data_IF_483073780208
#
_entry.id   IF_483073780208
#
_cell.length_a   1.000
_cell.length_b   1.000
_cell.length_c   1.000
_cell.angle_alpha   90.00
_cell.angle_beta   90.00
_cell.angle_gamma   90.00
#
_symmetry.space_group_name_H-M   'P 1'
#
loop_
_entity.id
_entity.type
_entity.pdbx_description
1 polymer ?
#
# COMPACT_ATOMS: atom_id res chain seq x y z
N UNK A 1 -5.04 -69.92 44.48
CA UNK A 1 -4.79 -70.02 42.96
C UNK A 1 -3.61 -68.28 43.09
N UNK A 2 -1.90 -68.51 43.75
CA UNK A 2 -1.40 -69.28 44.03
C UNK A 2 -0.62 -70.01 42.13
N UNK A 3 0.43 -69.30 41.82
CA UNK A 3 1.77 -68.29 42.31
C UNK A 3 2.65 -68.89 41.54
N UNK A 4 3.58 -68.00 40.85
CA UNK A 4 5.68 -68.02 40.39
C UNK A 4 5.25 -69.31 39.27
N UNK A 5 6.39 -69.18 38.43
CA UNK A 5 8.27 -68.58 39.07
C UNK A 5 8.62 -69.21 37.24
N UNK A 6 9.74 -68.50 36.77
CA UNK A 6 11.07 -68.26 36.09
C UNK A 6 10.92 -68.81 35.17
N UNK A 7 11.49 -68.47 33.37
CA UNK A 7 12.89 -67.65 33.26
C UNK A 7 14.11 -68.65 33.41
N UNK A 8 14.71 -69.26 32.40
CA UNK A 8 15.93 -69.77 32.01
C UNK A 8 16.11 -69.63 30.07
N UNK A 9 17.14 -68.69 29.56
CA UNK A 9 18.59 -68.99 28.92
C UNK A 9 18.29 -70.43 28.03
N UNK A 10 19.28 -70.67 27.06
CA UNK A 10 20.38 -69.40 26.31
C UNK A 10 20.66 -69.73 24.97
N UNK A 11 21.41 -69.58 24.33
CA UNK A 11 22.69 -69.39 24.29
C UNK A 11 23.78 -69.45 23.20
N UNK A 12 24.83 -68.07 23.14
CA UNK A 12 25.99 -68.07 22.10
C UNK A 12 25.16 -66.65 21.26
N UNK A 13 26.38 -66.03 20.04
CA UNK A 13 28.11 -66.75 20.30
C UNK A 13 28.37 -65.13 20.34
N UNK A 14 29.49 -65.17 20.59
CA UNK A 14 30.77 -63.54 20.03
C UNK A 14 31.42 -63.41 18.56
N UNK A 15 31.04 -62.17 18.32
CA UNK A 15 31.91 -61.47 17.58
C UNK A 15 32.26 -60.51 18.07
N UNK A 16 33.36 -59.81 17.84
CA UNK A 16 33.59 -58.21 17.71
C UNK A 16 35.38 -57.61 17.08
N UNK A 17 34.68 -56.19 15.92
CA UNK A 17 35.54 -56.09 15.50
C UNK A 17 35.59 -54.32 16.25
N UNK A 18 36.63 -53.90 15.52
CA UNK A 18 36.79 -52.20 16.38
C UNK A 18 36.55 -51.50 15.34
N UNK A 19 35.91 -50.16 15.97
CA UNK A 19 35.66 -49.17 14.62
C UNK A 19 35.79 -47.78 15.50
N UNK A 20 36.11 -46.77 15.06
CA UNK A 20 36.87 -45.06 15.66
C UNK A 20 35.65 -44.78 16.33
N UNK A 21 35.85 -43.52 17.65
CA UNK A 21 35.30 -43.09 18.51
C UNK A 21 35.22 -41.75 17.22
N UNK A 22 33.56 -40.80 16.70
CA UNK A 22 33.72 -39.81 16.80
C UNK A 22 32.95 -39.36 17.40
N UNK A 23 32.62 -38.22 18.04
CA UNK A 23 31.44 -37.53 18.80
C UNK A 23 30.48 -36.83 17.81
N UNK A 24 29.02 -37.50 17.68
CA UNK A 24 28.23 -36.54 17.29
C UNK A 24 28.12 -34.83 17.86
N UNK A 25 28.23 -34.02 16.83
CA UNK A 25 28.73 -32.65 17.37
C UNK A 25 27.21 -31.77 17.44
N UNK A 26 27.29 -31.48 18.54
CA UNK A 26 26.30 -29.99 18.56
C UNK A 26 25.89 -29.16 18.05
N UNK A 27 24.79 -29.16 17.30
CA UNK A 27 24.41 -28.74 16.09
C UNK A 27 23.93 -27.61 16.84
N UNK A 28 24.79 -26.37 16.25
CA UNK A 28 24.20 -24.97 16.60
C UNK A 28 22.77 -24.81 16.06
N UNK A 29 22.15 -24.36 16.77
CA UNK A 29 21.09 -23.37 16.39
C UNK A 29 21.43 -22.59 15.56
N UNK A 30 21.41 -21.69 14.46
CA UNK A 30 21.49 -20.43 14.01
C UNK A 30 20.40 -19.57 14.65
N UNK A 31 20.83 -18.70 15.51
CA UNK A 31 20.21 -17.84 15.75
C UNK A 31 19.37 -16.60 14.49
N UNK A 32 18.56 -17.22 13.57
CA UNK A 32 17.72 -16.27 13.12
C UNK A 32 17.54 -14.80 13.53
N UNK A 33 18.57 -13.89 13.28
CA UNK A 33 18.42 -12.44 14.04
C UNK A 33 16.86 -11.80 13.60
N UNK A 34 16.50 -10.88 14.28
CA UNK A 34 15.33 -10.26 13.82
C UNK A 34 15.68 -9.23 12.35
N UNK A 35 14.90 -9.84 11.39
CA UNK A 35 15.20 -8.67 10.08
C UNK A 35 14.93 -7.23 10.40
N UNK A 36 15.91 -6.64 10.82
CA UNK A 36 15.72 -5.71 10.82
C UNK A 36 15.00 -4.73 9.72
N UNK A 37 14.39 -3.68 9.75
CA UNK A 37 14.07 -3.16 8.41
C UNK A 37 15.25 -2.68 7.66
N UNK A 38 15.43 -3.30 6.69
CA UNK A 38 16.89 -2.97 5.37
C UNK A 38 16.99 -1.48 5.04
N UNK A 39 18.16 -1.06 4.91
CA UNK A 39 17.71 0.30 4.54
C UNK A 39 17.80 0.54 2.68
N UNK A 40 16.77 1.10 2.19
CA UNK A 40 16.81 1.27 0.68
C UNK A 40 17.81 1.80 0.32
N UNK A 41 18.05 1.87 -1.07
CA UNK A 41 18.68 2.37 -1.44
C UNK A 41 18.98 4.16 -1.26
N UNK A 42 20.36 4.47 -1.13
CA UNK A 42 20.69 6.33 -1.02
C UNK A 42 19.81 6.67 -2.53
N UNK A 43 19.56 7.61 -2.73
CA UNK A 43 19.35 8.57 -3.75
C UNK A 43 20.92 8.80 -4.31
N UNK A 44 20.84 9.56 -5.63
CA UNK A 44 22.49 10.09 -6.10
C UNK A 44 22.54 11.10 -4.97
N UNK A 45 24.11 10.96 -4.37
CA UNK A 45 24.89 11.81 -3.47
C UNK A 45 26.05 12.16 -4.54
N UNK A 46 25.39 13.03 -5.73
CA UNK A 46 26.44 13.68 -6.70
C UNK A 46 26.09 15.14 -6.83
N UNK A 47 26.89 15.92 -6.94
CA UNK A 47 26.89 17.17 -7.10
C UNK A 47 26.25 17.69 -8.43
N UNK A 48 25.90 18.68 -8.49
CA UNK A 48 24.80 19.30 -9.60
C UNK A 48 25.25 18.83 -10.67
N UNK A 49 24.36 18.49 -11.64
CA UNK A 49 24.60 17.75 -12.82
C UNK A 49 25.70 19.21 -14.15
N UNK A 50 26.79 18.82 -14.40
CA UNK A 50 27.27 19.79 -15.17
C UNK A 50 26.52 19.85 -16.98
N UNK A 51 26.48 20.62 -17.09
CA UNK A 51 25.59 21.08 -18.62
C UNK A 51 26.99 21.36 -19.48
N UNK A 52 27.40 20.86 -20.43
CA UNK A 52 28.51 20.48 -21.35
C UNK A 52 28.32 21.37 -22.78
N UNK A 53 27.05 21.63 -22.94
CA UNK A 53 26.41 22.34 -24.04
C UNK A 53 24.59 22.28 -23.80
N UNK A 54 24.29 23.46 -24.09
CA UNK A 54 22.60 23.77 -24.34
C UNK A 54 22.23 24.56 -26.08
N UNK A 55 21.08 23.96 -26.68
CA UNK A 55 20.66 24.34 -28.05
C UNK A 55 19.91 24.06 -28.19
N UNK A 56 19.20 25.44 -28.82
CA UNK A 56 18.20 25.82 -29.52
C UNK A 56 17.82 24.52 -30.81
N UNK A 57 16.79 23.83 -31.37
CA UNK A 57 16.29 22.83 -32.31
C UNK A 57 15.17 23.45 -32.79
N UNK A 58 15.14 24.83 -33.46
CA UNK A 58 13.99 25.99 -33.59
C UNK A 58 12.72 25.66 -34.46
N UNK A 59 13.02 24.45 -35.11
CA UNK A 59 11.67 24.04 -36.34
C UNK A 59 11.39 22.83 -35.51
N UNK A 60 11.63 22.06 -34.43
CA UNK A 60 11.22 20.92 -33.31
C UNK A 60 10.32 21.82 -32.40
N UNK A 61 11.15 23.57 -31.87
CA UNK A 61 10.79 23.67 -30.86
C UNK A 61 10.99 22.76 -29.49
N UNK A 62 12.37 22.34 -29.46
CA UNK A 62 12.97 21.80 -28.54
C UNK A 62 14.18 22.49 -27.61
N UNK A 63 14.43 22.46 -26.83
CA UNK A 63 15.95 23.20 -25.78
C UNK A 63 16.50 21.79 -25.95
N UNK A 64 17.58 21.50 -26.68
CA UNK A 64 18.78 20.50 -26.55
C UNK A 64 19.71 20.67 -25.16
N UNK A 65 19.78 19.44 -24.27
CA UNK A 65 20.94 19.35 -23.23
C UNK A 65 21.92 18.29 -23.40
N UNK A 66 23.04 18.67 -23.87
CA UNK A 66 23.99 17.61 -23.40
C UNK A 66 24.92 17.73 -21.88
N UNK A 67 24.72 16.57 -21.57
CA UNK A 67 25.30 16.63 -20.21
C UNK A 67 26.60 16.21 -20.05
N UNK A 68 27.25 16.39 -18.86
CA UNK A 68 28.91 16.04 -18.50
C UNK A 68 28.77 14.12 -18.65
N UNK A 69 27.85 13.74 -18.02
CA UNK A 69 28.08 12.17 -18.20
C UNK A 69 27.83 11.42 -19.69
N UNK A 70 27.67 12.48 -20.64
CA UNK A 70 27.67 11.60 -22.10
C UNK A 70 25.91 11.88 -22.22
N UNK A 71 24.95 11.84 -21.80
CA UNK A 71 23.80 11.76 -22.13
C UNK A 71 23.25 13.28 -22.09
N UNK A 72 22.20 12.85 -22.88
CA UNK A 72 21.39 13.94 -23.57
C UNK A 72 19.92 14.28 -22.88
N UNK A 73 19.01 15.38 -23.26
CA UNK A 73 17.81 15.14 -22.91
C UNK A 73 17.04 16.79 -23.59
N UNK A 74 15.83 16.15 -24.04
CA UNK A 74 15.57 17.64 -24.93
C UNK A 74 13.74 17.92 -23.89
N UNK A 75 13.47 19.39 -23.88
CA UNK A 75 12.48 20.10 -23.13
C UNK A 75 11.81 20.96 -24.38
N UNK A 76 10.58 20.71 -24.54
CA UNK A 76 9.79 21.52 -25.22
C UNK A 76 9.98 23.10 -24.85
N UNK A 77 10.06 24.11 -25.90
CA UNK A 77 9.81 25.63 -25.24
C UNK A 77 8.44 25.89 -24.76
N UNK A 78 7.51 25.49 -25.43
CA UNK A 78 5.93 25.54 -24.97
C UNK A 78 5.90 25.13 -23.21
N UNK A 79 6.04 24.07 -22.88
CA UNK A 79 6.71 23.66 -21.55
C UNK A 79 7.76 24.36 -20.51
N UNK A 80 8.99 24.81 -21.10
CA UNK A 80 9.69 25.32 -20.16
C UNK A 80 9.32 26.98 -20.08
N UNK A 81 8.36 27.62 -21.03
CA UNK A 81 7.56 28.85 -20.91
C UNK A 81 6.24 28.78 -19.86
N UNK A 82 5.74 27.48 -20.15
CA UNK A 82 4.48 27.45 -19.39
C UNK A 82 5.33 27.16 -17.39
N UNK A 83 6.58 26.41 -17.41
CA UNK A 83 7.03 26.35 -15.85
C UNK A 83 8.51 27.15 -16.20
N UNK A 84 8.37 28.44 -16.28
CA UNK A 84 9.24 29.30 -15.80
C UNK A 84 9.02 29.79 -14.34
N UNK A 85 10.15 29.95 -14.09
CA UNK A 85 10.68 30.04 -11.93
C UNK A 85 10.81 31.46 -12.00
N UNK A 86 10.27 31.96 -12.92
CA UNK A 86 10.40 33.92 -12.33
C UNK A 86 9.94 34.15 -11.19
N UNK A 87 9.13 35.28 -10.25
CA UNK A 87 8.48 35.45 -9.24
C UNK A 87 7.50 36.23 -10.08
N UNK A 88 7.39 36.63 -11.43
CA UNK A 88 5.83 36.84 -12.45
C UNK A 88 5.17 35.34 -12.97
N UNK A 89 6.21 34.22 -13.21
CA UNK A 89 5.57 32.77 -13.32
C UNK A 89 5.21 31.65 -12.39
N UNK A 90 5.58 32.01 -11.05
CA UNK A 90 5.28 31.42 -10.43
C UNK A 90 5.68 31.90 -8.65
N UNK A 91 4.61 32.12 -7.85
CA UNK A 91 4.54 32.40 -6.86
C UNK A 91 5.37 31.48 -5.56
N UNK A 92 6.83 31.95 -5.65
CA UNK A 92 7.49 31.33 -4.52
C UNK A 92 7.14 30.62 -3.23
N UNK A 93 6.28 31.64 -2.53
CA UNK A 93 5.82 31.38 -1.21
C UNK A 93 4.64 29.82 -1.19
N UNK A 94 4.11 29.98 -2.28
CA UNK A 94 3.20 28.85 -2.36
C UNK A 94 3.56 27.77 -3.71
N UNK A 95 5.04 27.79 -3.72
CA UNK A 95 5.68 26.80 -4.74
C UNK A 95 4.46 26.99 -6.62
N UNK A 96 3.46 27.36 -6.70
CA UNK A 96 2.53 28.16 -7.34
C UNK A 96 3.00 28.20 -8.88
N UNK A 97 2.59 27.50 -9.98
CA UNK A 97 1.92 28.80 -11.38
C UNK A 97 0.95 29.73 -11.03
N UNK A 98 1.64 30.81 -11.44
CA UNK A 98 0.93 32.18 -11.20
C UNK A 98 0.58 32.73 -12.48
N UNK A 99 1.30 31.96 -13.58
CA UNK A 99 1.28 32.01 -15.14
C UNK A 99 -0.25 31.49 -15.36
N UNK A 100 -1.18 31.93 -16.19
CA UNK A 100 -2.40 32.17 -16.67
C UNK A 100 -2.04 31.17 -18.01
N UNK A 101 -2.50 29.91 -17.86
CA UNK A 101 -2.83 29.14 -19.11
C UNK A 101 -3.06 30.10 -20.88
N UNK A 102 -3.71 30.79 -19.97
CA UNK A 102 -4.73 31.57 -21.53
C UNK A 102 -3.58 32.83 -22.09
N UNK A 103 -2.62 32.83 -21.46
CA UNK A 103 -1.54 33.64 -21.10
C UNK A 103 -0.19 33.01 -21.99
N UNK A 104 -0.46 31.62 -22.37
CA UNK A 104 0.65 30.87 -23.00
C UNK A 104 0.31 30.78 -24.27
N UNK A 105 1.34 31.29 -25.33
CA UNK A 105 1.31 30.91 -26.64
C UNK A 105 1.57 29.19 -26.93
N UNK A 106 1.21 28.61 -27.32
CA UNK A 106 1.57 26.87 -27.26
C UNK A 106 2.19 26.70 -28.51
N UNK A 107 2.42 27.54 -29.05
CA UNK A 107 3.45 27.58 -30.34
C UNK A 107 4.88 28.17 -30.49
N UNK A 108 4.76 29.20 -28.83
CA UNK A 108 6.09 29.55 -28.60
C UNK A 108 7.83 28.68 -29.14
N UNK A 109 8.38 29.83 -29.67
CA UNK A 109 9.77 29.44 -29.90
C UNK A 109 10.42 30.39 -29.01
N UNK A 110 11.55 30.58 -29.47
CA UNK A 110 12.90 31.22 -28.33
C UNK A 110 13.29 32.39 -29.28
N UNK A 111 13.39 33.16 -28.82
CA UNK A 111 14.74 34.27 -29.19
C UNK A 111 16.07 34.38 -29.27
N UNK A 112 16.34 33.79 -27.84
CA UNK A 112 17.73 33.30 -27.48
C UNK A 112 18.33 32.33 -26.28
N UNK A 113 18.87 31.43 -26.24
CA UNK A 113 19.66 30.37 -25.43
C UNK A 113 20.58 31.13 -24.82
N UNK A 114 21.29 30.98 -23.57
CA UNK A 114 22.59 31.28 -23.34
C UNK A 114 22.45 30.00 -22.16
N UNK A 115 24.14 29.55 -21.94
CA UNK A 115 24.40 29.28 -20.79
C UNK A 115 25.45 29.82 -19.85
N UNK A 116 24.54 30.60 -18.19
CA UNK A 116 25.45 31.27 -17.63
C UNK A 116 25.27 30.05 -15.90
N UNK A 117 26.80 30.36 -15.47
CA UNK A 117 26.78 29.43 -14.25
C UNK A 117 26.42 28.50 -14.09
N UNK A 118 26.41 27.63 -15.10
CA UNK A 118 25.56 26.03 -15.14
C UNK A 118 24.01 25.96 -15.48
N UNK A 119 23.60 27.26 -15.19
CA UNK A 119 22.21 27.78 -15.53
C UNK A 119 21.96 27.80 -17.28
N UNK A 120 20.61 27.32 -17.51
CA UNK A 120 20.24 27.73 -19.08
C UNK A 120 19.33 28.93 -18.58
N UNK A 121 19.43 29.90 -19.11
CA UNK A 121 18.73 31.15 -19.42
C UNK A 121 18.16 31.16 -20.85
N UNK A 122 16.66 31.32 -21.17
CA UNK A 122 16.30 31.60 -22.47
C UNK A 122 15.49 33.12 -22.44
N UNK A 123 15.40 33.86 -23.41
CA UNK A 123 14.36 34.68 -23.23
C UNK A 123 13.65 34.65 -25.16
N UNK A 124 12.58 35.22 -24.67
CA UNK A 124 11.15 34.89 -25.35
C UNK A 124 10.66 35.51 -26.36
N UNK A 125 9.99 35.43 -27.04
CA UNK A 125 9.90 36.63 -28.09
C UNK A 125 8.72 37.70 -27.65
N UNK A 126 8.08 37.55 -26.35
CA UNK A 126 7.55 38.50 -25.48
C UNK A 126 8.23 39.31 -24.39
N UNK A 127 10.12 39.34 -25.11
CA UNK A 127 10.96 39.81 -24.27
C UNK A 127 11.22 39.08 -22.96
N UNK A 128 10.15 38.19 -22.07
CA UNK A 128 10.75 37.63 -21.25
C UNK A 128 11.51 36.82 -20.83
N UNK A 129 11.80 36.40 -20.03
CA UNK A 129 13.42 35.47 -19.14
C UNK A 129 13.05 34.80 -18.44
N UNK A 130 13.95 33.63 -18.46
CA UNK A 130 13.28 32.58 -17.62
C UNK A 130 15.03 31.72 -17.57
N UNK A 131 15.07 31.52 -16.49
CA UNK A 131 16.08 30.48 -15.59
C UNK A 131 15.84 29.25 -15.12
N UNK A 132 16.72 28.48 -15.67
CA UNK A 132 16.20 26.88 -14.86
C UNK A 132 17.77 26.08 -14.85
N UNK A 133 17.36 25.81 -13.54
CA UNK A 133 18.57 25.06 -12.40
C UNK A 133 18.64 23.75 -13.28
N UNK A 134 19.59 23.35 -13.29
CA UNK A 134 20.09 21.80 -14.06
C UNK A 134 19.78 20.69 -13.11
N UNK A 135 19.44 20.73 -11.95
CA UNK A 135 19.01 19.77 -11.50
C UNK A 135 17.65 19.53 -11.66
N UNK A 136 16.84 20.88 -11.78
CA UNK A 136 15.36 20.87 -11.91
C UNK A 136 15.39 20.70 -13.26
N UNK A 137 16.02 20.83 -13.93
CA UNK A 137 15.99 20.30 -16.21
C UNK A 137 16.03 18.78 -15.93
N UNK A 138 17.13 18.01 -15.04
CA UNK A 138 17.71 16.79 -15.22
C UNK A 138 16.58 15.90 -14.76
N UNK A 139 16.19 16.20 -13.55
CA UNK A 139 14.79 15.29 -12.40
C UNK A 139 13.83 15.28 -12.91
N UNK A 140 13.42 16.34 -14.62
CA UNK A 140 11.98 16.21 -15.03
C UNK A 140 12.68 16.10 -17.05
N UNK A 141 13.29 15.40 -17.41
CA UNK A 141 13.94 14.41 -18.29
C UNK A 141 12.59 13.75 -19.02
N UNK A 142 12.68 14.36 -20.59
CA UNK A 142 11.05 13.11 -20.46
C UNK A 142 11.24 12.13 -21.64
N UNK A 143 12.66 11.25 -21.06
CA UNK A 143 12.58 9.91 -21.26
C UNK A 143 11.72 9.02 -20.20
N UNK A 144 12.14 7.95 -20.80
CA UNK A 144 10.91 7.06 -20.03
C UNK A 144 11.44 6.85 -19.05
N UNK A 145 12.78 6.51 -19.09
CA UNK A 145 13.37 5.93 -17.54
C UNK A 145 13.52 7.08 -16.57
N UNK A 146 13.70 8.25 -17.29
CA UNK A 146 13.70 9.53 -16.49
C UNK A 146 12.48 9.72 -15.56
N UNK A 147 11.22 9.71 -16.64
CA UNK A 147 9.45 9.65 -15.98
C UNK A 147 9.33 8.54 -15.11
N UNK A 148 9.97 7.79 -15.35
CA UNK A 148 9.50 6.43 -14.15
C UNK A 148 10.07 6.58 -13.30
N UNK A 149 11.42 6.73 -12.93
CA UNK A 149 12.16 6.87 -11.91
C UNK A 149 11.28 7.81 -11.12
N UNK A 150 11.18 9.04 -11.51
CA UNK A 150 10.45 10.52 -10.83
C UNK A 150 9.20 9.52 -10.68
N UNK A 151 8.66 8.94 -10.97
CA UNK A 151 7.09 8.09 -11.12
C UNK A 151 7.13 7.61 -9.98
N UNK A 152 8.11 6.74 -9.43
CA UNK A 152 8.43 5.85 -8.18
C UNK A 152 8.98 6.88 -7.38
N UNK A 153 9.72 7.45 -7.70
CA UNK A 153 9.94 8.18 -6.26
C UNK A 153 9.04 8.63 -5.42
N UNK A 154 7.64 9.68 -6.28
CA UNK A 154 6.35 10.43 -5.55
C UNK A 154 5.51 9.21 -5.70
N UNK A 155 5.42 8.37 -6.02
CA UNK A 155 4.36 7.46 -5.76
C UNK A 155 4.26 6.04 -5.58
N UNK A 156 5.43 5.80 -5.13
CA UNK A 156 5.87 4.30 -5.31
C UNK A 156 5.27 3.49 -5.25
N UNK A 157 5.31 3.01 -7.13
CA UNK A 157 4.45 2.38 -7.73
C UNK A 157 4.53 0.57 -7.53
N UNK A 158 5.80 0.49 -7.41
CA UNK A 158 6.20 -1.20 -7.00
C UNK A 158 5.76 -1.75 -6.15
N UNK A 159 5.27 -2.80 -5.80
CA UNK A 159 4.24 -3.50 -5.04
C UNK A 159 5.26 -5.07 -4.89
N UNK A 160 5.13 -5.30 -3.55
CA UNK A 160 6.03 -6.94 -3.84
C UNK A 160 4.73 -7.53 -2.99
N UNK A 161 4.43 -8.44 -3.92
CA UNK A 161 3.32 -9.81 -3.80
C UNK A 161 3.25 -10.90 -3.10
N UNK A 162 2.68 -11.86 -2.38
CA UNK A 162 2.99 -12.32 -1.78
C UNK A 162 1.68 -13.45 -1.32
N UNK A 163 1.69 -14.30 -0.68
CA UNK A 163 0.56 -15.65 -0.25
C UNK A 163 1.01 -16.02 0.94
N UNK A 164 0.18 -17.54 1.39
CA UNK A 164 0.07 -17.33 2.91
C UNK A 164 1.73 -18.32 3.57
N UNK A 165 2.91 -17.58 2.66
CA UNK A 165 4.34 -17.69 3.39
C UNK A 165 4.77 -16.19 3.60
N UNK A 166 3.69 -15.29 3.82
CA UNK A 166 4.06 -13.78 4.29
C UNK A 166 4.95 -13.66 5.25
N UNK A 167 5.60 -13.46 5.58
CA UNK A 167 6.22 -12.30 6.99
C UNK A 167 6.04 -10.95 7.40
N UNK A 168 4.81 -10.89 8.17
CA UNK A 168 4.46 -9.60 8.36
C UNK A 168 5.56 -8.70 8.96
N UNK A 169 5.84 -7.14 8.02
CA UNK A 169 6.70 -6.52 8.94
C UNK A 169 6.24 -6.03 10.12
N UNK A 170 7.05 -6.00 10.93
CA UNK A 170 6.77 -5.75 12.45
C UNK A 170 7.68 -4.53 13.17
N UNK A 171 7.09 -3.39 13.90
CA UNK A 171 7.97 -2.63 14.25
C UNK A 171 7.34 -2.38 15.98
N UNK A 172 7.88 -1.73 16.56
CA UNK A 172 8.02 -0.91 17.81
C UNK A 172 6.64 0.06 17.55
N UNK A 173 5.81 -0.02 18.17
CA UNK A 173 4.47 1.75 18.24
C UNK A 173 4.83 2.59 18.76
N UNK A 174 5.74 2.98 19.55
CA UNK A 174 6.30 4.01 20.39
C UNK A 174 7.75 4.52 19.68
N UNK A 175 8.52 3.41 19.24
CA UNK A 175 9.48 3.69 18.31
C UNK A 175 8.97 4.57 17.10
N UNK A 176 7.60 3.86 16.01
CA UNK A 176 6.97 4.90 14.72
C UNK A 176 6.84 5.98 15.33
N UNK A 177 5.85 6.33 16.77
CA UNK A 177 5.42 7.50 16.84
C UNK A 177 6.56 8.86 17.33
N UNK A 178 7.64 8.35 17.55
CA UNK A 178 8.65 9.03 18.04
C UNK A 178 10.05 9.26 17.18
N UNK A 179 10.68 8.48 16.38
CA UNK A 179 11.51 8.18 15.13
C UNK A 179 11.11 8.13 13.89
N UNK A 180 11.43 9.47 12.88
CA UNK A 180 11.19 9.26 11.68
C UNK A 180 11.88 8.31 10.36
N UNK A 181 13.13 7.63 11.15
CA UNK A 181 13.19 5.95 10.23
C UNK A 181 12.08 5.13 10.66
N UNK A 182 11.96 5.09 11.87
CA UNK A 182 11.14 3.90 12.02
C UNK A 182 9.43 4.33 11.17
N UNK A 183 9.25 5.34 11.47
CA UNK A 183 8.11 5.64 10.77
C UNK A 183 8.18 6.11 9.16
N UNK A 184 9.08 6.17 9.02
CA UNK A 184 9.42 5.95 7.24
C UNK A 184 9.30 4.46 6.63
N UNK A 185 10.13 3.62 7.54
CA UNK A 185 10.17 2.25 7.32
C UNK A 185 8.97 1.58 7.34
N UNK A 186 7.82 2.00 8.47
CA UNK A 186 6.64 1.56 8.52
C UNK A 186 5.41 2.29 7.36
N UNK A 187 5.96 3.38 6.85
CA UNK A 187 4.92 3.87 5.75
C UNK A 187 5.47 3.02 4.18
N UNK A 188 6.73 2.95 4.32
CA UNK A 188 7.18 2.07 2.95
C UNK A 188 6.77 0.59 2.74
N UNK A 189 6.75 -0.13 4.00
CA UNK A 189 6.27 -1.22 3.76
C UNK A 189 4.70 -1.49 3.64
N UNK A 190 4.21 -0.49 4.52
CA UNK A 190 2.50 -0.45 4.29
C UNK A 190 2.40 -0.52 3.17
N UNK A 191 2.99 0.62 2.33
CA UNK A 191 2.79 1.05 0.45
C UNK A 191 3.51 -0.53 -0.18
N UNK A 192 4.57 -0.93 0.01
CA UNK A 192 5.30 -1.97 -0.30
C UNK A 192 4.37 -3.09 -0.53
N UNK A 193 4.36 -3.89 0.62
CA UNK A 193 3.86 -5.12 1.40
C UNK A 193 1.77 -5.21 1.82
N UNK A 194 1.85 -3.81 1.70
CA UNK A 194 0.12 -3.33 1.89
C UNK A 194 -0.24 -4.04 3.84
N UNK A 195 0.55 -4.40 4.05
CA UNK A 195 0.35 -4.52 5.13
C UNK A 195 1.58 -4.32 6.10
N UNK A 196 1.10 -4.28 7.83
CA UNK A 196 2.22 -3.94 8.93
C UNK A 196 1.85 -3.83 10.34
N UNK A 197 2.81 -4.61 11.23
CA UNK A 197 2.07 -4.93 12.76
C UNK A 197 3.01 -4.15 13.66
N UNK A 198 2.31 -3.19 14.58
CA UNK A 198 2.19 -2.76 14.99
C UNK A 198 2.62 -2.70 16.68
N UNK A 199 4.14 -3.59 17.20
CA UNK A 199 3.81 -4.17 18.51
C UNK A 199 3.52 -3.33 19.79
N UNK A 200 3.21 -3.14 21.19
CA UNK A 200 3.36 -2.41 22.16
C UNK A 200 2.74 -1.35 22.19
N UNK A 201 1.26 -0.88 21.38
CA UNK A 201 0.41 0.01 21.93
C UNK A 201 -0.22 -0.63 23.48
N UNK A 202 -0.42 1.05 24.25
CA UNK A 202 -1.32 0.40 25.26
C UNK A 202 -2.42 -0.02 25.08
N UNK A 203 -2.93 -1.12 25.71
CA UNK A 203 -4.38 -2.00 25.53
C UNK A 203 -5.60 -1.34 26.21
N UNK A 204 -5.49 -0.13 25.38
CA UNK A 204 -6.47 0.59 25.56
C UNK A 204 -7.41 1.62 24.34
N UNK A 205 -8.26 2.27 24.19
CA UNK A 205 -8.69 3.25 23.30
C UNK A 205 -8.13 4.33 22.87
N UNK A 206 -8.14 5.16 21.61
CA UNK A 206 -7.55 6.26 21.74
C UNK A 206 -6.01 5.80 20.35
N UNK A 207 -5.61 4.40 20.73
CA UNK A 207 -3.99 4.77 20.30
C UNK A 207 -4.03 4.65 18.74
N UNK A 208 -5.33 4.10 17.93
CA UNK A 208 -5.57 4.39 17.00
C UNK A 208 -5.46 5.75 16.20
N UNK A 209 -6.03 7.00 16.69
CA UNK A 209 -5.83 8.11 17.20
C UNK A 209 -4.83 8.77 17.43
N UNK A 210 -3.92 8.58 18.39
CA UNK A 210 -2.73 8.46 18.75
C UNK A 210 -1.50 8.20 17.03
N UNK A 211 -1.77 7.28 16.77
CA UNK A 211 -0.94 6.64 15.41
C UNK A 211 -1.72 7.63 14.45
N UNK A 212 -2.76 8.10 14.18
CA UNK A 212 -3.14 8.81 12.76
C UNK A 212 -2.51 10.37 12.64
N UNK A 213 -2.08 10.93 14.28
CA UNK A 213 -1.48 12.23 14.52
C UNK A 213 0.15 12.30 13.58
N UNK A 214 0.94 10.88 14.36
CA UNK A 214 1.96 11.36 13.62
C UNK A 214 2.09 10.79 12.08
N UNK A 215 0.90 10.97 11.12
CA UNK A 215 0.35 11.47 9.56
C UNK A 215 -0.25 12.42 9.40
N UNK A 216 -1.46 12.69 9.99
CA UNK A 216 -1.79 13.80 10.07
C UNK A 216 -3.23 13.65 10.28
N UNK A 217 -4.25 13.48 10.29
CA UNK A 217 -5.99 12.93 10.82
C UNK A 217 -6.40 11.57 10.05
N UNK A 218 -7.41 11.40 10.85
CA UNK A 218 -8.56 10.42 10.63
C UNK A 218 -9.29 10.46 9.22
N UNK A 219 -9.34 9.56 8.75
CA UNK A 219 -11.00 9.83 7.74
C UNK A 219 -12.07 9.58 8.32
N UNK A 220 -12.87 10.48 8.37
CA UNK A 220 -14.51 10.26 9.31
C UNK A 220 -14.71 9.74 8.32
N UNK A 221 -15.88 8.71 8.64
CA UNK A 221 -17.60 8.26 7.92
C UNK A 221 -18.39 8.15 9.27
N UNK A 222 -19.51 7.72 8.38
CA UNK A 222 -20.89 7.47 9.10
C UNK A 222 -20.80 6.38 9.99
N UNK A 223 -19.76 5.41 9.92
CA UNK A 223 -19.21 4.82 11.59
C UNK A 223 -18.36 5.42 12.55
N UNK A 224 -18.13 7.29 12.80
CA UNK A 224 -17.64 7.93 13.16
C UNK A 224 -15.79 8.07 12.62
N UNK A 225 -15.37 8.52 13.90
CA UNK A 225 -13.78 8.77 12.96
C UNK A 225 -13.00 7.43 14.00
N UNK A 226 -13.56 7.01 15.25
CA UNK A 226 -12.81 5.02 15.11
C UNK A 226 -14.56 4.62 15.81
N UNK A 227 -14.64 3.14 15.45
CA UNK A 227 -15.46 2.67 15.81
C UNK A 227 -14.94 1.53 16.42
N UNK A 228 -15.75 0.35 17.37
CA UNK A 228 -15.33 -0.65 18.38
C UNK A 228 -16.28 -1.61 17.80
N UNK A 229 -14.79 -2.09 17.81
CA UNK A 229 -15.55 -3.53 16.50
C UNK A 229 -15.35 -4.77 17.94
N UNK A 230 -16.67 -5.10 18.33
CA UNK A 230 -17.00 -6.30 19.55
C UNK A 230 -18.92 -6.55 18.82
N UNK A 231 -19.09 -7.10 19.83
CA UNK A 231 -20.19 -8.27 19.45
C UNK A 231 -21.03 -7.07 20.14
N UNK A 232 -21.89 -6.59 19.36
CA UNK A 232 -23.09 -5.50 19.87
C UNK A 232 -24.68 -6.39 19.98
N UNK A 233 -25.55 -6.03 21.06
CA UNK A 233 -26.70 -6.19 20.80
C UNK A 233 -27.69 -4.98 19.78
N UNK A 234 -28.22 -5.78 18.65
CA UNK A 234 -28.81 -5.41 17.52
C UNK A 234 -28.50 -4.56 16.61
N UNK A 235 -26.63 -5.40 16.20
CA UNK A 235 -25.80 -5.07 15.31
C UNK A 235 -25.84 -4.31 14.36
N UNK A 236 -25.71 -3.32 13.69
CA UNK A 236 -25.90 -2.53 13.00
C UNK A 236 -25.02 -3.13 11.59
N UNK A 237 -24.21 -3.86 11.54
CA UNK A 237 -23.16 -4.10 10.57
C UNK A 237 -22.78 -5.65 11.11
N UNK A 238 -22.34 -6.57 10.28
CA UNK A 238 -22.03 -7.90 10.74
C UNK A 238 -20.89 -7.81 11.43
N UNK A 239 -19.59 -6.81 10.88
CA UNK A 239 -18.55 -7.14 12.09
C UNK A 239 -18.91 -6.93 13.47
N UNK A 240 -19.65 -6.28 13.66
CA UNK A 240 -20.25 -5.98 15.04
C UNK A 240 -21.48 -7.43 16.15
N UNK A 241 -20.62 -8.57 15.51
CA UNK A 241 -21.44 -9.81 15.57
C UNK A 241 -19.97 -10.65 16.04
N UNK A 242 -20.51 -11.81 16.73
CA UNK A 242 -19.44 -13.36 16.68
C UNK A 242 -19.27 -14.07 15.67
N UNK A 243 -19.46 -14.02 14.62
CA UNK A 243 -19.94 -14.87 13.32
C UNK A 243 -18.86 -15.00 12.74
N UNK A 244 -18.25 -15.66 11.40
CA UNK A 244 -17.05 -15.44 10.88
C UNK A 244 -17.28 -14.14 9.62
N UNK A 245 -16.25 -13.71 9.41
CA UNK A 245 -15.98 -12.20 8.67
C UNK A 245 -15.41 -13.26 6.94
N UNK A 246 -16.13 -13.22 6.40
CA UNK A 246 -15.19 -13.59 4.67
C UNK A 246 -14.78 -12.96 4.46
N UNK A 247 -13.22 -12.71 3.32
CA UNK A 247 -12.13 -11.73 2.99
C UNK A 247 -13.12 -11.11 2.50
N UNK A 248 -12.91 -9.66 2.70
CA UNK A 248 -13.34 -8.20 2.19
C UNK A 248 -12.41 -7.16 2.14
N UNK A 249 -12.62 -6.36 1.09
CA UNK A 249 -12.13 -4.79 1.97
C UNK A 249 -13.43 -3.99 1.94
N UNK A 250 -12.81 -3.51 3.08
CA UNK A 250 -14.08 -2.24 3.98
C UNK A 250 -14.87 -1.24 2.85
N UNK A 251 -16.03 -0.85 3.41
CA UNK A 251 -16.66 0.43 2.80
C UNK A 251 -16.79 0.44 1.22
N UNK A 252 -16.64 -0.87 0.25
CA UNK A 252 -16.76 -0.40 -0.92
C UNK A 252 -18.54 0.17 -1.59
N UNK A 253 -19.42 0.42 -0.36
CA UNK A 253 -20.49 1.43 -0.38
C UNK A 253 -20.30 2.96 -0.88
N UNK A 254 -19.37 3.16 -0.51
CA UNK A 254 -18.74 4.67 -0.89
C UNK A 254 -17.97 4.39 -2.06
N UNK A 255 -18.14 5.37 -3.05
CA UNK A 255 -17.56 5.64 -4.39
C UNK A 255 -15.90 6.05 -4.29
N UNK A 256 -15.65 6.20 -3.03
CA UNK A 256 -14.35 6.21 -2.96
C UNK A 256 -14.12 5.60 -1.59
N UNK A 257 -13.85 4.47 -1.29
CA UNK A 257 -13.43 3.88 0.12
C UNK A 257 -12.52 3.74 0.49
N UNK A 258 -12.32 3.81 1.84
CA UNK A 258 -10.97 3.99 2.96
C UNK A 258 -9.53 3.65 2.16
N UNK A 259 -8.70 4.17 1.91
CA UNK A 259 -7.39 3.68 1.41
C UNK A 259 -6.30 3.40 2.30
N UNK A 260 -6.54 3.44 3.59
CA UNK A 260 -5.95 2.39 4.75
C UNK A 260 -6.81 2.57 6.01
N UNK A 261 -6.31 0.85 6.74
CA UNK A 261 -7.37 0.66 7.66
C UNK A 261 -6.56 0.62 9.21
N UNK A 262 -6.80 1.08 10.14
CA UNK A 262 -5.68 0.66 11.19
C UNK A 262 -6.92 -0.33 11.95
N UNK A 263 -6.46 -1.37 12.93
CA UNK A 263 -7.17 -2.27 13.65
C UNK A 263 -6.18 -2.46 14.77
N UNK A 264 -6.80 -2.09 16.13
CA UNK A 264 -6.16 -2.17 17.33
C UNK A 264 -6.20 -3.30 18.44
N UNK A 265 -5.60 -4.36 18.92
CA UNK A 265 -6.12 -5.07 19.35
C UNK A 265 -6.38 -4.81 21.06
N UNK A 266 -7.48 -3.89 21.79
CA UNK A 266 -8.30 -3.89 22.72
C UNK A 266 -8.17 -5.27 23.86
N UNK A 267 -9.08 -5.61 23.35
CA UNK A 267 -9.15 -7.22 24.11
C UNK A 267 -9.63 -8.48 22.78
N UNK A 268 -8.78 -9.78 23.05
CA UNK A 268 -9.05 -10.68 22.13
C UNK A 268 -9.82 -11.47 22.84
N UNK A 269 -10.54 -12.39 21.86
CA UNK A 269 -11.56 -13.54 22.72
C UNK A 269 -10.55 -14.57 23.10
N UNK A 270 -11.22 -15.60 24.29
CA UNK A 270 -10.80 -16.59 24.73
C UNK A 270 -10.37 -17.60 23.53
N UNK A 271 -11.68 -18.24 22.36
CA UNK A 271 -11.17 -19.22 21.69
C UNK A 271 -11.83 -18.40 20.33
N UNK A 272 -11.15 -18.30 19.19
CA UNK A 272 -11.66 -18.16 17.78
C UNK A 272 -10.90 -16.53 17.80
N UNK A 273 -11.88 -15.94 16.73
CA UNK A 273 -11.20 -14.67 16.32
C UNK A 273 -9.70 -14.30 15.64
N UNK A 274 -9.30 -15.58 15.31
CA UNK A 274 -7.79 -15.26 14.31
C UNK A 274 -8.51 -14.56 13.11
N UNK A 275 -7.49 -13.60 12.81
CA UNK A 275 -7.69 -12.87 11.74
C UNK A 275 -7.28 -12.92 10.20
N UNK A 276 -7.60 -13.19 9.32
CA UNK A 276 -7.02 -13.66 7.58
C UNK A 276 -7.09 -12.45 6.65
N UNK A 277 -5.86 -12.74 5.83
CA UNK A 277 -5.57 -11.70 4.80
C UNK A 277 -5.18 -12.70 3.91
N UNK A 278 -5.46 -11.72 2.78
CA UNK A 278 -4.61 -12.18 1.39
C UNK A 278 -4.98 -10.91 0.52
N UNK A 279 -3.68 -10.65 -0.51
CA UNK A 279 -2.88 -10.22 -0.98
C UNK A 279 -4.06 -9.97 -2.28
N UNK A 280 -5.50 -8.90 -2.50
CA UNK A 280 -6.30 -9.14 -3.59
C UNK A 280 -5.77 -8.59 -4.65
N UNK A 281 -4.47 -8.05 -5.65
CA UNK A 281 -3.68 -7.54 -6.46
C UNK A 281 -2.91 -9.07 -6.74
N UNK A 282 -2.24 -9.62 -5.90
CA UNK A 282 -1.90 -10.77 -6.69
C UNK A 282 -2.89 -12.01 -6.99
N UNK A 283 -4.04 -11.74 -6.14
CA UNK A 283 -5.08 -13.26 -6.83
C UNK A 283 -5.63 -12.28 -7.81
N UNK A 284 -5.96 -11.05 -7.67
CA UNK A 284 -6.25 -10.32 -9.48
C UNK A 284 -5.53 -11.08 -10.49
N UNK A 285 -4.39 -10.66 -10.31
CA UNK A 285 -3.36 -11.51 -10.93
C UNK A 285 -3.48 -12.68 -11.58
N UNK A 286 -3.58 -13.39 -10.59
CA UNK A 286 -3.43 -15.03 -10.76
C UNK A 286 -4.76 -15.49 -11.78
N UNK A 287 -6.16 -15.09 -11.11
CA UNK A 287 -7.48 -14.80 -11.99
C UNK A 287 -7.23 -14.50 -13.12
N UNK A 288 -6.37 -13.11 -13.86
CA UNK A 288 -6.34 -13.01 -14.73
C UNK A 288 -5.60 -14.14 -15.71
N UNK A 289 -4.93 -15.21 -15.07
CA UNK A 289 -3.42 -15.83 -15.72
C UNK A 289 -4.65 -17.24 -15.51
N UNK A 290 -4.95 -17.29 -14.23
CA UNK A 290 -6.21 -19.21 -15.01
C UNK A 290 -7.54 -18.70 -15.26
N UNK A 291 -8.25 -17.48 -15.26
CA UNK A 291 -9.40 -17.20 -15.69
C UNK A 291 -9.86 -15.87 -16.54
N UNK A 292 -9.11 -15.83 -17.87
CA UNK A 292 -8.51 -13.93 -18.06
C UNK A 292 -10.35 -13.55 -18.59
N UNK A 293 -11.41 -14.61 -18.97
CA UNK A 293 -13.06 -14.19 -19.29
C UNK A 293 -13.31 -13.65 -17.47
N UNK A 294 -13.46 -14.43 -16.54
CA UNK A 294 -13.60 -13.70 -15.38
C UNK A 294 -12.79 -12.72 -14.64
N UNK A 295 -11.57 -12.68 -15.23
CA UNK A 295 -10.70 -11.37 -14.96
C UNK A 295 -11.75 -10.02 -15.66
N UNK A 296 -12.28 -10.37 -17.17
CA UNK A 296 -12.70 -9.22 -18.21
C UNK A 296 -14.07 -9.06 -17.26
N UNK A 297 -14.56 -9.74 -16.63
CA UNK A 297 -16.16 -9.32 -16.11
C UNK A 297 -16.22 -8.51 -15.00
N UNK A 298 -15.05 -9.10 -14.35
CA UNK A 298 -15.27 -8.56 -12.64
C UNK A 298 -14.28 -7.34 -12.71
N UNK A 299 -13.64 -6.55 -13.83
CA UNK A 299 -13.38 -5.62 -14.45
C UNK A 299 -13.75 -4.50 -14.99
N UNK A 300 -14.61 -4.92 -15.90
CA UNK A 300 -15.72 -4.11 -16.74
C UNK A 300 -17.03 -4.11 -15.97
N UNK A 301 -17.62 -5.37 -15.50
CA UNK A 301 -19.09 -4.84 -15.17
C UNK A 301 -19.02 -4.33 -13.55
N UNK A 302 -19.57 -3.20 -13.44
CA UNK A 302 -19.73 -2.68 -12.03
C UNK A 302 -20.98 -3.45 -11.19
N UNK A 303 -20.92 -2.84 -9.94
CA UNK A 303 -21.70 -3.75 -9.15
C UNK A 303 -21.95 -2.46 -7.97
N UNK A 304 -23.44 -2.68 -8.16
CA UNK A 304 -24.00 -1.78 -6.75
C UNK A 304 -24.13 -1.77 -5.18
N UNK A 305 -23.45 -1.16 -4.36
CA UNK A 305 -23.00 -1.69 -3.27
C UNK A 305 -24.07 -0.60 -2.12
N UNK A 306 -24.56 -1.27 -1.12
CA UNK A 306 -25.62 -0.38 -0.04
C UNK A 306 -24.89 -0.71 1.09
N UNK A 307 -25.47 0.58 1.83
CA UNK A 307 -24.97 0.74 3.68
C UNK A 307 -26.34 1.77 4.30
N UNK A 308 -27.13 1.17 4.95
CA UNK A 308 -28.19 2.50 5.17
C UNK A 308 -28.77 1.69 6.80
N UNK A 309 -28.63 2.66 7.83
CA UNK A 309 -28.23 2.84 8.98
C UNK A 309 -28.53 3.68 10.16
N UNK A 310 -28.00 3.55 11.18
CA UNK A 310 -27.34 5.03 11.97
C UNK A 310 -26.23 4.43 12.73
N UNK A 311 -25.45 5.22 13.07
CA UNK A 311 -24.15 5.24 14.19
C UNK A 311 -23.70 6.08 14.29
N UNK A 312 -22.67 7.13 13.66
CA UNK A 312 -22.51 8.53 14.18
C UNK A 312 -23.43 9.95 13.69
N UNK A 313 -24.05 8.94 12.63
CA UNK A 313 -25.56 10.03 12.20
C UNK A 313 -26.15 8.97 11.22
N UNK A 314 -27.84 9.83 11.00
CA UNK A 314 -28.39 8.71 10.07
C UNK A 314 -27.47 8.26 8.76
N UNK A 315 -27.63 7.54 8.05
CA UNK A 315 -27.10 7.34 6.68
C UNK A 315 -28.14 6.39 5.74
N UNK A 316 -28.10 6.54 4.35
CA UNK A 316 -28.38 5.91 3.52
C UNK A 316 -27.73 6.00 2.15
N UNK A 317 -26.68 5.59 2.06
CA UNK A 317 -25.38 5.55 0.94
C UNK A 317 -25.59 4.12 -0.15
N UNK A 318 -25.21 4.34 -1.26
CA UNK A 318 -25.00 3.60 -2.33
C UNK A 318 -24.38 3.76 -3.23
N UNK A 319 -23.34 3.61 -3.62
CA UNK A 319 -22.52 3.56 -4.76
C UNK A 319 -22.07 2.19 -5.99
N UNK A 320 -21.69 2.24 -7.25
CA UNK A 320 -21.28 1.48 -8.27
C UNK A 320 -20.06 1.17 -8.50
N UNK A 321 -19.52 -0.08 -8.41
CA UNK A 321 -18.14 -0.21 -8.53
C UNK A 321 -17.92 -1.43 -9.33
N UNK A 322 -16.43 -1.33 -9.94
CA UNK A 322 -16.19 -3.19 -10.50
C UNK A 322 -15.47 -3.66 -9.29
N UNK A 323 -15.65 -4.90 -9.19
CA UNK A 323 -15.09 -5.77 -8.25
C UNK A 323 -13.32 -5.70 -8.52
N UNK A 324 -12.73 -5.54 -9.47
CA UNK A 324 -11.51 -5.06 -9.48
C UNK A 324 -11.22 -4.14 -10.46
N UNK A 325 -11.23 -3.16 -10.21
CA UNK A 325 -10.48 -1.91 -10.72
C UNK A 325 -9.19 -1.51 -11.18
N UNK A 326 -8.81 -1.73 -12.62
CA UNK A 326 -8.12 -1.56 -13.35
C UNK A 326 -7.76 0.03 -14.28
N UNK A 327 -6.16 0.32 -14.20
CA UNK A 327 -5.44 1.77 -14.77
C UNK A 327 -5.96 1.58 -16.46
N UNK A 328 -5.19 2.43 -17.08
CA UNK A 328 -5.34 3.15 -18.44
C UNK A 328 -4.53 1.93 -19.28
N UNK A 329 -3.65 1.38 -18.35
CA UNK A 329 -2.31 0.39 -18.51
C UNK A 329 -2.71 -1.41 -18.29
N UNK A 330 -3.90 -1.30 -17.67
CA UNK A 330 -4.68 -2.57 -16.97
C UNK A 330 -4.22 -2.90 -15.83
N UNK A 331 -3.16 -2.73 -14.90
CA UNK A 331 -3.04 -2.73 -13.96
C UNK A 331 -3.72 -2.54 -12.97
N UNK A 332 -4.05 -3.45 -11.70
CA UNK A 332 -5.14 -3.25 -10.95
C UNK A 332 -4.58 -2.66 -9.92
N UNK A 333 -6.14 -1.52 -9.76
CA UNK A 333 -5.56 -0.25 -8.58
C UNK A 333 -6.44 -0.25 -6.89
N UNK A 334 -7.38 -0.99 -7.51
CA UNK A 334 -8.11 -1.41 -5.97
C UNK A 334 -9.36 -2.52 -6.27
N UNK A 335 -9.27 -3.24 -5.48
CA UNK A 335 -10.55 -4.34 -5.23
C UNK A 335 -11.35 -4.00 -4.17
N UNK A 336 -13.13 -3.83 -5.04
CA UNK A 336 -14.15 -3.79 -4.18
C UNK A 336 -14.96 -4.43 -4.01
N UNK A 337 -14.79 -4.84 -2.71
CA UNK A 337 -15.66 -6.68 -2.48
C UNK A 337 -15.67 -6.64 -0.89
N UNK A 338 -17.28 -6.21 -0.84
CA UNK A 338 -17.55 -7.02 0.25
C UNK A 338 -18.93 -7.09 -0.20
N UNK A 339 -19.44 -8.72 0.59
CA UNK A 339 -20.65 -9.33 0.37
C UNK A 339 -21.56 -8.97 1.28
N UNK A 340 -21.40 -8.24 2.11
CA UNK A 340 -22.36 -8.01 3.10
C UNK A 340 -23.13 -6.81 2.58
N UNK A 341 -22.19 -6.15 2.24
CA UNK A 341 -22.78 -4.83 1.72
C UNK A 341 -23.06 -4.66 0.47
N UNK A 342 -23.04 -5.68 -0.80
CA UNK A 342 -23.50 -6.08 -2.31
C UNK A 342 -24.69 -5.66 -2.01
N UNK A 343 -25.54 -4.94 -2.93
CA UNK A 343 -26.69 -4.99 -3.14
C UNK A 343 -28.08 -6.03 -3.62
N UNK A 344 -28.78 -5.87 -3.46
CA UNK A 344 -30.06 -7.05 -4.09
C UNK A 344 -30.50 -6.00 -5.28
N UNK A 345 -30.29 -4.51 -5.50
CA UNK A 345 -30.13 -4.28 -6.99
C UNK A 345 -29.00 -4.85 -7.85
N UNK A 346 -29.34 -5.49 -8.96
CA UNK A 346 -28.39 -5.91 -9.50
C UNK A 346 -28.83 -5.58 -11.39
N UNK A 347 -28.15 -4.13 -11.31
CA UNK A 347 -28.40 -3.40 -12.63
C UNK A 347 -27.35 -3.34 -13.44
N UNK A 348 -27.83 -5.05 -13.98
CA UNK A 348 -26.84 -5.62 -15.62
C UNK A 348 -27.78 -6.25 -16.48
N UNK A 349 -27.72 -6.64 -17.73
CA UNK A 349 -28.57 -7.45 -18.39
C UNK A 349 -28.43 -8.87 -17.79
N UNK A 350 -29.80 -9.50 -17.85
CA UNK A 350 -29.98 -11.03 -17.06
C UNK A 350 -29.27 -11.96 -17.97
N UNK A 351 -28.72 -11.78 -18.88
CA UNK A 351 -27.30 -12.80 -19.76
C UNK A 351 -26.02 -12.50 -18.97
N UNK A 352 -25.71 -11.37 -18.39
CA UNK A 352 -24.62 -11.22 -17.73
C UNK A 352 -24.65 -11.75 -16.50
N UNK A 353 -25.84 -11.69 -15.67
CA UNK A 353 -26.44 -12.32 -14.37
C UNK A 353 -25.39 -13.36 -13.97
N UNK A 354 -25.76 -14.61 -14.69
CA UNK A 354 -24.85 -15.94 -14.78
C UNK A 354 -23.80 -15.95 -14.79
N UNK A 355 -22.62 -15.21 -15.63
CA UNK A 355 -21.59 -15.08 -15.83
C UNK A 355 -20.74 -14.35 -14.90
N UNK A 356 -21.57 -13.45 -14.12
CA UNK A 356 -21.12 -12.61 -12.86
C UNK A 356 -21.03 -13.19 -11.92
N UNK A 357 -22.11 -14.09 -11.27
CA UNK A 357 -22.23 -14.46 -10.28
C UNK A 357 -20.74 -15.83 -10.38
N UNK A 358 -20.64 -16.56 -11.85
CA UNK A 358 -19.81 -17.43 -12.06
C UNK A 358 -18.20 -16.97 -11.90
N UNK A 359 -17.79 -16.00 -12.51
CA UNK A 359 -16.28 -14.78 -12.55
C UNK A 359 -16.31 -14.30 -10.62
N UNK A 360 -17.54 -14.06 -10.24
CA UNK A 360 -17.17 -13.96 -8.93
C UNK A 360 -17.03 -15.15 -7.89
N UNK A 361 -17.86 -16.07 -7.99
CA UNK A 361 -17.43 -17.50 -7.21
C UNK A 361 -15.89 -17.94 -7.56
N UNK A 362 -15.79 -17.33 -8.61
CA UNK A 362 -13.73 -18.24 -8.97
C UNK A 362 -13.17 -17.51 -8.22
N UNK A 363 -13.35 -15.82 -8.30
CA UNK A 363 -12.53 -15.24 -7.48
C UNK A 363 -12.43 -15.10 -6.14
N UNK A 364 -13.66 -15.71 -5.95
CA UNK A 364 -14.05 -15.64 -3.97
C UNK A 364 -13.13 -17.13 -3.81
N UNK A 365 -12.90 -18.45 -4.49
CA UNK A 365 -12.61 -19.62 -4.06
C UNK A 365 -11.16 -19.58 -4.82
N UNK A 366 -10.53 -18.55 -5.51
CA UNK A 366 -8.73 -18.47 -5.37
C UNK A 366 -8.90 -17.64 -3.87
N UNK A 367 -8.92 -16.25 -3.50
CA UNK A 367 -9.69 -15.79 -2.41
C UNK A 367 -9.29 -16.41 -1.19
N UNK A 368 -10.00 -17.96 -1.39
CA UNK A 368 -10.02 -18.78 -0.23
C UNK A 368 -9.05 -19.70 -0.27
N UNK A 369 -8.06 -19.85 -1.14
CA UNK A 369 -7.34 -21.22 -0.63
C UNK A 369 -6.24 -21.12 -0.26
N UNK A 370 -5.74 -22.34 0.44
CA UNK A 370 -4.84 -22.35 1.81
C UNK A 370 -3.30 -21.72 1.92
N UNK A 371 -2.63 -21.95 0.27
CA UNK A 371 -1.85 -21.16 0.06
C UNK A 371 -1.56 -20.15 -0.35
N UNK A 372 -2.88 -18.93 -0.36
CA UNK A 372 -3.00 -17.84 -0.50
C UNK A 372 -3.40 -17.15 0.68
N UNK A 373 -4.24 -17.76 1.61
CA UNK A 373 -4.67 -16.83 3.04
C UNK A 373 -3.10 -16.87 3.69
N UNK A 374 -3.27 -15.62 4.24
CA UNK A 374 -2.30 -15.66 5.85
C UNK A 374 -3.16 -15.36 6.82
N UNK A 375 -3.14 -16.41 8.04
CA UNK A 375 -4.20 -16.24 8.96
C UNK A 375 -2.85 -16.15 10.36
N UNK A 376 -3.53 -15.13 11.09
CA UNK A 376 -3.08 -14.66 12.50
C UNK A 376 -3.46 -14.24 13.73
N UNK A 377 -2.83 -14.43 14.51
CA UNK A 377 -3.87 -13.40 15.98
C UNK A 377 -3.06 -12.35 16.62
N UNK A 378 -4.30 -11.98 16.90
CA UNK A 378 -3.78 -10.21 17.61
C UNK A 378 -3.99 -10.69 19.18
N UNK A 379 -2.76 -9.99 19.99
CA UNK A 379 -2.77 -10.04 21.45
C UNK A 379 -2.60 -8.36 21.58
N UNK A 380 -3.48 -8.66 23.12
CA UNK A 380 -3.29 -7.13 23.17
C UNK A 380 -2.59 -6.17 23.20
N UNK A 381 -2.54 -4.99 23.07
CA UNK A 381 -1.71 -4.01 22.39
C UNK A 381 -0.56 -4.06 21.23
N UNK A 382 -1.12 -4.89 20.29
CA UNK A 382 -0.69 -5.54 19.08
C UNK A 382 -2.30 -4.22 18.15
N UNK A 383 -1.24 -3.59 16.85
CA UNK A 383 -2.29 -2.81 16.07
C UNK A 383 -1.79 -3.06 14.82
N UNK A 384 -2.86 -3.46 13.84
CA UNK A 384 -2.56 -4.01 12.30
C UNK A 384 -2.82 -3.02 11.72
N UNK A 385 -2.03 -2.09 10.51
CA UNK A 385 -2.15 -1.30 9.65
C UNK A 385 -2.16 -1.70 8.13
N UNK A 386 -3.14 -1.79 7.57
CA UNK A 386 -3.02 -2.36 5.90
C UNK A 386 -3.63 -1.10 5.01
N UNK A 387 -2.99 -1.52 3.83
CA UNK A 387 -4.13 -1.28 2.55
C UNK A 387 -5.06 -1.70 2.41
N UNK A 388 -6.25 -0.96 2.52
CA UNK A 388 -7.86 -1.42 2.21
C UNK A 388 -8.35 -1.73 0.79
N UNK A 389 -7.64 -0.91 -0.27
CA UNK A 389 -7.56 -1.48 -1.19
C UNK A 389 -7.15 -2.77 -2.26
N UNK A 390 -5.76 -2.83 -1.39
CA UNK A 390 -5.11 -3.90 -1.54
C UNK A 390 -5.53 -5.07 -1.12
N UNK A 391 -5.46 -5.01 0.77
CA UNK A 391 -5.82 -6.48 0.90
C UNK A 391 -7.23 -6.67 1.54
N UNK A 392 -7.74 -8.01 0.83
CA UNK A 392 -9.19 -8.18 1.67
C UNK A 392 -8.73 -8.84 3.02
N UNK A 393 -9.30 -8.54 4.02
CA UNK A 393 -8.98 -8.95 5.17
C UNK A 393 -10.74 -9.86 6.07
N UNK A 394 -10.53 -10.99 6.82
CA UNK A 394 -11.53 -11.71 7.11
C UNK A 394 -11.15 -12.12 8.71
N UNK A 395 -11.98 -12.76 9.19
CA UNK A 395 -12.19 -13.40 10.97
C UNK A 395 -12.69 -14.52 11.26
N UNK A 396 -12.13 -14.83 11.47
CA UNK A 396 -12.66 -16.99 12.35
C UNK A 396 -13.92 -16.55 12.89
N UNK A 397 -14.75 -17.04 13.25
CA UNK A 397 -16.13 -17.14 14.58
C UNK A 397 -15.60 -17.15 15.82
N UNK A 398 -15.66 -16.72 16.54
CA UNK A 398 -15.77 -16.36 17.79
C UNK A 398 -16.36 -16.62 18.84
N UNK A 399 -16.15 -17.14 20.41
CA UNK A 399 -16.92 -17.35 21.43
C UNK A 399 -17.33 -15.88 22.05
N UNK A 400 -18.36 -15.54 22.19
CA UNK A 400 -18.61 -14.42 23.13
C UNK A 400 -19.30 -14.77 24.38
N UNK A 401 -18.60 -14.35 25.10
CA UNK A 401 -19.19 -14.76 26.54
C UNK A 401 -19.20 -13.47 27.56
N UNK A 402 -20.00 -13.18 27.70
CA UNK A 402 -20.23 -11.94 28.71
C UNK A 402 -18.80 -10.44 28.66
N UNK A 403 -18.94 -9.82 29.84
CA UNK A 403 -17.75 -8.73 29.62
C UNK A 403 -16.66 -8.95 29.25
N UNK A 404 -16.29 -10.14 28.84
CA UNK A 404 -14.86 -10.66 28.34
C UNK A 404 -15.26 -10.77 26.73
N UNK A 405 -16.09 -10.10 25.67
CA UNK A 405 -16.24 -10.32 24.00
C UNK A 405 -14.90 -9.66 23.57
N UNK A 406 -14.62 -10.13 22.61
CA UNK A 406 -13.54 -9.81 21.89
C UNK A 406 -14.10 -7.65 21.60
N UNK A 407 -12.65 -7.07 21.68
CA UNK A 407 -12.93 -5.63 21.21
C UNK A 407 -11.36 -5.17 20.29
N UNK A 408 -11.68 -4.76 19.02
CA UNK A 408 -10.66 -3.92 18.52
C UNK A 408 -11.31 -2.45 18.42
N UNK A 409 -10.55 -1.61 18.59
CA UNK A 409 -10.76 -0.38 17.68
C UNK A 409 -10.25 -0.13 16.24
N UNK A 410 -11.27 0.53 15.36
CA UNK A 410 -10.81 0.49 14.44
C UNK A 410 -10.69 1.86 13.77
N UNK A 411 -9.82 2.73 12.65
CA UNK A 411 -9.91 3.95 12.17
C UNK A 411 -9.45 3.56 10.84
N UNK A 412 -9.90 4.63 9.98
CA UNK A 412 -9.58 4.88 8.38
C UNK A 412 -8.94 6.05 8.32
N UNK A 413 -8.19 5.86 7.43
CA UNK A 413 -7.13 7.09 6.64
C UNK A 413 -7.49 6.83 5.24
N UNK A 414 -7.07 7.89 4.34
CA UNK A 414 -6.68 7.94 2.98
C UNK A 414 -5.36 8.31 2.27
N UNK A 415 -5.57 7.39 1.33
CA UNK A 415 -4.06 6.97 1.22
C UNK A 415 -2.82 8.38 0.68
N UNK A 416 -3.51 9.67 0.01
CA UNK A 416 -3.11 10.92 0.14
C UNK A 416 -2.13 11.54 1.39
N UNK A 417 -2.53 11.34 2.63
CA UNK A 417 -2.57 11.83 3.77
C UNK A 417 -1.22 10.98 3.97
N UNK A 418 -1.19 10.06 3.72
CA UNK A 418 -0.24 8.81 4.15
C UNK A 418 0.84 9.19 3.30
N UNK A 419 0.95 9.43 1.75
CA UNK A 419 1.66 9.57 0.94
C UNK A 419 2.25 10.78 1.27
N UNK A 420 1.77 12.24 1.76
CA UNK A 420 2.00 13.19 2.26
C UNK A 420 3.36 13.01 3.09
N UNK A 421 3.13 12.08 4.15
CA UNK A 421 3.69 12.13 5.39
C UNK A 421 4.97 10.99 4.96
N UNK A 422 4.59 9.98 4.16
CA UNK A 422 5.63 8.92 3.53
C UNK A 422 6.72 10.16 2.81
N UNK A 423 6.51 11.02 1.47
CA UNK A 423 7.35 12.29 1.25
C UNK A 423 8.22 12.93 1.70
N UNK A 424 7.49 13.90 2.88
CA UNK A 424 7.94 14.08 3.85
C UNK A 424 9.09 13.70 5.25
N UNK A 425 8.42 12.38 5.49
CA UNK A 425 9.34 11.81 6.03
C UNK A 425 10.86 10.90 5.16
N UNK A 426 10.46 10.47 4.46
CA UNK A 426 11.83 10.29 3.59
C UNK A 426 13.14 11.57 2.98
N UNK A 427 12.14 12.72 2.33
CA UNK A 427 12.85 14.02 2.49
C UNK A 427 13.72 14.07 3.86
N UNK A 428 13.15 14.47 4.76
CA UNK A 428 13.92 14.25 6.47
C UNK A 428 14.74 13.21 6.43
N UNK A 429 14.93 11.77 6.33
CA UNK A 429 15.72 10.74 6.86
C UNK A 429 16.90 10.69 5.31
N UNK A 430 16.75 11.03 4.23
CA UNK A 430 17.65 10.84 3.41
C UNK A 430 18.52 12.47 2.59
N UNK A 431 17.87 13.41 3.58
CA UNK A 431 18.31 14.56 3.29
C UNK A 431 17.79 15.24 1.99
N UNK A 432 17.04 14.78 0.51
CA UNK A 432 17.12 14.86 -0.68
C UNK A 432 16.06 16.62 -0.39
N UNK A 433 16.93 17.65 -0.56
CA UNK A 433 16.82 19.27 0.01
C UNK A 433 16.14 19.62 -1.42
#
# INVERSE_FOLDING_TARGET
MLSYLTRWMSRGAFQALKGASSRPQLVKTPHIGNQTLAAAPLPFTGGSPGIRQARALDQERLLQIDWDDGSCSLYPFTWLRDNCQCPHCTLQSAQARSLLFSNLDVHTGMDQVQLMENKVSITWPDQHSSEFDPDWLKKRCFSSEARQALQEELFLNEREYWDSSLQIPTADFEEVLHDDKAALAWLEALRRIGIVYLRGAPAEQGQVARLSQRIGYLRLTFYGHTWQVQDKPMANNVAYTSGELSLHTDYPALHHPPGVQFLHCVRQADQGGESEVVDGFHMAEQLRREDPEAFNILSSLRVDFTDSGADYCDFSVQSKNHIIDVDSEGRVTRINYNNATRDSVLDMPVHQVQPFYSSLKAFVEMLSRPENVFTYRMEPGDLVTFDNWRLLHGRKSYLSRGQNSRHLEGAYLDWDEVMSRLRILRKAVRGDS
#
